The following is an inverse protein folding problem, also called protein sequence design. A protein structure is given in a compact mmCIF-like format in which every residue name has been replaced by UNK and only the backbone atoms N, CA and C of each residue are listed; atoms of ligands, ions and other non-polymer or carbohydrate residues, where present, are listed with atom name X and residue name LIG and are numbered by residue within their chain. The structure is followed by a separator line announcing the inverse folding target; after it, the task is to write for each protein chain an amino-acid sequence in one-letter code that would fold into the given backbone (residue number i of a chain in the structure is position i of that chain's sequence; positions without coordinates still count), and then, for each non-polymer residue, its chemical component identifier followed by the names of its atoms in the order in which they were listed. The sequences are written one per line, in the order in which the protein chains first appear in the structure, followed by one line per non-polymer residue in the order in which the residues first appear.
data_IF_384398563657
#
_entry.id   IF_384398563657
#
_cell.length_a   1.000
_cell.length_b   1.000
_cell.length_c   1.000
_cell.angle_alpha   90.00
_cell.angle_beta   90.00
_cell.angle_gamma   90.00
#
_symmetry.space_group_name_H-M   'P 1'
#
loop_
_entity.id
_entity.type
_entity.pdbx_description
1 polymer ?
#
# COMPACT_ATOMS: atom_id res chain seq x y z
N UNK A 1 23.43 -7.61 22.41
CA UNK A 1 22.52 -6.98 22.17
C UNK A 1 21.69 -7.13 20.88
N UNK A 2 21.02 -8.29 20.80
CA UNK A 2 20.12 -8.72 19.39
C UNK A 2 19.04 -7.61 19.82
N UNK A 3 18.75 -7.09 18.86
CA UNK A 3 17.36 -5.95 18.90
C UNK A 3 16.46 -7.01 19.02
N UNK A 4 15.45 -6.94 19.90
CA UNK A 4 13.90 -7.64 19.62
C UNK A 4 13.18 -7.47 18.06
N UNK A 5 13.76 -8.34 17.47
CA UNK A 5 12.97 -8.48 16.18
C UNK A 5 11.62 -8.93 16.21
N UNK A 6 10.86 -8.19 16.71
CA UNK A 6 9.49 -8.67 16.73
C UNK A 6 9.15 -8.34 14.94
N UNK A 7 8.55 -9.27 14.44
CA UNK A 7 7.67 -9.27 13.41
C UNK A 7 6.87 -7.98 13.71
N UNK A 8 6.77 -7.00 12.38
CA UNK A 8 6.01 -5.80 12.14
C UNK A 8 4.55 -6.59 12.73
N UNK A 9 3.36 -5.88 13.29
CA UNK A 9 2.34 -6.22 12.91
C UNK A 9 1.25 -6.00 11.97
N UNK A 10 0.55 -7.22 10.88
CA UNK A 10 0.08 -6.93 10.22
C UNK A 10 -1.64 -6.67 10.50
N UNK A 11 -1.84 -5.38 9.86
CA UNK A 11 -2.81 -4.88 10.08
C UNK A 11 -4.21 -5.39 8.79
N UNK A 12 -3.70 -5.46 7.68
CA UNK A 12 -4.42 -6.01 6.64
C UNK A 12 -3.29 -6.51 5.56
N UNK A 13 -4.24 -8.01 5.36
CA UNK A 13 -3.43 -8.23 3.80
C UNK A 13 -4.58 -7.70 2.74
N UNK A 14 -4.18 -7.37 1.72
CA UNK A 14 -5.06 -7.17 0.37
C UNK A 14 -4.36 -6.98 -0.90
N UNK A 15 -4.85 -7.25 -1.81
CA UNK A 15 -4.65 -6.11 -3.15
C UNK A 15 -4.85 -4.59 -2.97
N UNK A 16 -3.81 -3.99 -4.26
CA UNK A 16 -3.84 -2.65 -4.90
C UNK A 16 -4.28 -2.48 -5.75
N UNK A 17 -5.57 -1.80 -5.28
CA UNK A 17 -6.80 -1.63 -5.80
C UNK A 17 -6.54 -0.41 -7.29
N UNK A 18 -7.05 -0.53 -8.30
CA UNK A 18 -6.89 0.89 -9.17
C UNK A 18 -5.62 0.48 -10.15
N UNK A 19 -4.68 -0.32 -10.31
CA UNK A 19 -3.46 -0.76 -11.02
C UNK A 19 -3.79 -0.15 -11.87
N UNK A 20 -4.84 -1.26 -12.88
CA UNK A 20 -5.38 -0.59 -14.66
C UNK A 20 -5.80 0.82 -14.82
N UNK A 21 -5.78 1.82 -13.87
CA UNK A 21 -5.88 3.31 -14.48
C UNK A 21 -4.41 4.20 -13.49
N UNK A 22 -3.24 3.22 -13.45
CA UNK A 22 -2.15 4.10 -13.54
C UNK A 22 -1.13 3.98 -14.45
N UNK A 23 -1.25 5.26 -15.10
CA UNK A 23 -0.29 5.66 -16.58
C UNK A 23 1.17 5.01 -15.99
N UNK A 24 2.15 4.50 -16.77
CA UNK A 24 3.37 3.88 -16.63
C UNK A 24 3.09 2.92 -15.38
N UNK A 25 2.33 2.61 -15.06
CA UNK A 25 2.81 1.52 -14.06
C UNK A 25 3.25 -0.02 -14.50
N UNK A 26 2.89 -0.18 -15.61
CA UNK A 26 2.79 -1.08 -16.99
C UNK A 26 4.94 -1.23 -17.27
N UNK A 27 5.07 -0.21 -17.17
CA UNK A 27 6.62 0.16 -17.44
C UNK A 27 7.48 0.06 -16.42
N UNK A 28 6.50 0.35 -14.83
CA UNK A 28 7.20 0.57 -13.79
C UNK A 28 7.89 -0.81 -13.21
N UNK A 29 6.51 -1.96 -13.56
CA UNK A 29 6.41 -3.58 -12.79
C UNK A 29 8.00 -3.49 -12.70
N UNK A 30 8.63 -3.36 -13.89
CA UNK A 30 10.15 -4.92 -13.82
C UNK A 30 10.99 -3.78 -12.19
N UNK A 31 10.86 -3.03 -11.98
CA UNK A 31 11.21 -2.09 -10.65
C UNK A 31 10.73 -3.00 -9.38
N UNK A 32 9.60 -3.34 -9.51
CA UNK A 32 9.08 -3.37 -7.59
C UNK A 32 9.31 -4.90 -7.36
N UNK A 33 10.03 -5.16 -6.64
CA UNK A 33 10.48 -6.17 -5.84
C UNK A 33 9.72 -6.35 -4.49
N UNK A 34 9.24 -8.10 -4.07
CA UNK A 34 8.52 -8.12 -3.71
C UNK A 34 9.33 -8.54 -1.99
N UNK A 35 8.81 -7.84 -1.20
CA UNK A 35 9.14 -7.87 -0.05
C UNK A 35 9.55 -6.06 0.13
N UNK A 36 9.66 -5.47 -0.76
CA UNK A 36 10.16 -3.96 -0.75
C UNK A 36 9.26 -3.12 -0.11
N UNK A 37 9.86 -2.02 0.46
CA UNK A 37 8.71 -1.61 1.23
C UNK A 37 7.64 -0.41 0.18
N UNK A 38 6.50 -0.59 1.04
CA UNK A 38 5.54 0.43 0.71
C UNK A 38 5.12 1.80 1.76
N UNK A 39 4.59 2.88 1.09
CA UNK A 39 3.79 3.93 2.00
C UNK A 39 2.32 3.99 1.51
N UNK A 40 1.59 4.32 2.75
CA UNK A 40 0.42 4.05 2.82
C UNK A 40 -0.18 5.47 2.77
N UNK A 41 -0.61 6.80 2.10
CA UNK A 41 -0.99 7.84 2.50
C UNK A 41 -2.59 8.23 2.53
N UNK A 42 -3.71 8.66 3.38
CA UNK A 42 -4.77 9.18 3.90
C UNK A 42 -4.98 10.15 2.51
N UNK A 43 -6.27 10.19 1.96
CA UNK A 43 -6.67 11.25 0.81
C UNK A 43 -7.68 11.46 1.63
N UNK A 44 -8.13 12.28 2.56
CA UNK A 44 -9.87 12.58 3.61
C UNK A 44 -10.61 13.37 2.85
N UNK A 45 -9.83 13.96 1.34
CA UNK A 45 -10.37 15.02 0.65
C UNK A 45 -11.14 14.44 -0.55
N UNK A 46 -11.48 12.89 -0.96
CA UNK A 46 -11.28 11.97 -2.15
C UNK A 46 -13.11 12.22 -2.29
N UNK A 47 -13.63 12.43 -3.60
CA UNK A 47 -14.76 12.86 -4.15
C UNK A 47 -15.78 11.73 -3.73
N UNK A 48 -14.65 10.26 -3.89
CA UNK A 48 -15.24 8.85 -4.60
C UNK A 48 -15.31 8.58 -3.20
N UNK A 49 -14.23 8.40 -2.26
CA UNK A 49 -14.04 7.28 -1.43
C UNK A 49 -14.27 8.04 0.31
N UNK A 50 -14.48 8.19 1.23
CA UNK A 50 -14.55 8.82 2.51
C UNK A 50 -13.42 8.28 2.89
N UNK A 51 -12.71 7.13 2.65
CA UNK A 51 -11.84 6.02 3.58
C UNK A 51 -10.71 5.90 2.70
N UNK A 52 -10.62 6.50 1.34
CA UNK A 52 -9.67 6.62 0.72
C UNK A 52 -8.01 6.59 1.21
N UNK A 53 -7.53 5.62 0.54
CA UNK A 53 -5.91 5.55 1.35
C UNK A 53 -5.13 5.13 0.00
N UNK A 54 -4.33 5.65 -0.40
CA UNK A 54 -3.22 5.61 -1.55
C UNK A 54 -1.89 4.94 -1.04
N UNK A 55 -1.52 4.19 -2.31
CA UNK A 55 -0.19 3.21 -2.00
C UNK A 55 0.61 3.64 -2.91
N UNK A 56 2.04 3.87 -2.55
CA UNK A 56 3.64 4.10 -3.27
C UNK A 56 4.36 3.23 -2.76
N UNK A 57 5.24 3.31 -4.04
CA UNK A 57 6.26 2.82 -3.50
C UNK A 57 7.39 3.80 -2.50
N UNK A 58 8.61 3.15 -1.57
CA UNK A 58 8.90 4.17 -0.89
C UNK A 58 10.30 4.86 -2.10
N UNK A 59 10.99 5.38 -1.55
CA UNK A 59 12.14 6.35 -2.07
C UNK A 59 11.82 7.46 -2.09
N UNK A 60 13.17 8.28 -3.20
CA UNK A 60 13.14 9.44 -3.69
C UNK A 60 12.13 10.23 -4.98
N UNK A 61 11.92 9.03 -5.30
CA UNK A 61 10.68 9.14 -6.86
C UNK A 61 9.66 8.20 -6.35
N UNK A 62 8.46 8.52 -5.59
CA UNK A 62 7.72 7.55 -5.10
C UNK A 62 6.70 7.12 -6.59
N UNK A 63 6.45 6.10 -6.91
CA UNK A 63 5.91 5.73 -7.83
C UNK A 63 4.21 5.36 -7.43
N UNK A 64 3.21 5.87 -7.95
CA UNK A 64 1.83 5.50 -7.23
C UNK A 64 1.35 4.28 -7.43
N UNK A 65 0.99 3.30 -6.88
CA UNK A 65 0.51 1.88 -7.34
C UNK A 65 -1.23 2.01 -7.30
N UNK A 66 -1.77 2.55 -6.96
CA UNK A 66 -3.29 2.43 -6.66
C UNK A 66 -3.30 2.92 -5.09
N UNK A 67 -4.54 2.17 -4.52
CA UNK A 67 -5.16 2.30 -3.34
C UNK A 67 -5.45 1.04 -2.47
N UNK A 68 -6.00 0.77 -1.27
CA UNK A 68 -6.40 0.10 -0.86
C UNK A 68 -7.57 -0.25 -1.10
N UNK A 69 -8.36 -1.23 -1.08
CA UNK A 69 -9.37 -1.59 -1.62
C UNK A 69 -10.85 -0.96 -0.32
N UNK A 70 -11.46 -0.10 -1.01
CA UNK A 70 -13.09 0.71 -0.60
C UNK A 70 -13.19 0.17 0.90
N UNK A 71 -13.88 -1.26 0.44
CA UNK A 71 -14.47 -2.38 1.37
C UNK A 71 -13.39 -2.87 2.70
N UNK A 72 -12.29 -2.06 2.58
CA UNK A 72 -11.04 -2.81 3.65
C UNK A 72 -10.32 -2.01 3.88
N UNK A 73 -10.52 -0.48 3.65
CA UNK A 73 -9.66 0.52 4.00
C UNK A 73 -10.05 1.44 5.17
N UNK A 74 -11.09 1.19 5.76
CA UNK A 74 -11.66 2.08 6.51
C UNK A 74 -10.75 1.82 8.13
N UNK A 75 -10.45 0.90 8.62
CA UNK A 75 -9.67 0.42 9.62
C UNK A 75 -8.45 1.12 9.26
N UNK A 76 -7.55 1.13 8.57
CA UNK A 76 -6.04 1.92 8.29
C UNK A 76 -6.21 3.34 7.97
N UNK A 77 -7.21 3.64 7.05
CA UNK A 77 -7.86 5.31 7.39
C UNK A 77 -8.23 6.07 8.89
N UNK A 78 -8.52 4.97 9.45
CA UNK A 78 -9.02 5.63 10.97
C UNK A 78 -7.25 5.71 11.69
N UNK A 79 -7.07 4.72 11.41
CA UNK A 79 -5.30 4.71 12.24
C UNK A 79 -4.40 5.79 11.49
N UNK A 80 -4.54 6.32 10.34
CA UNK A 80 -3.93 7.19 10.01
C UNK A 80 -4.46 8.41 10.08
N UNK A 81 -5.76 8.63 10.24
CA UNK A 81 -6.32 9.73 11.29
C UNK A 81 -6.00 9.81 12.41
N UNK A 82 -5.88 8.86 13.38
CA UNK A 82 -5.44 9.25 14.95
C UNK A 82 -4.06 9.21 15.03
N UNK A 83 -3.28 9.58 13.90
CA UNK A 83 -1.98 9.85 14.37
C UNK A 83 -0.77 8.38 13.65
N UNK A 84 -1.43 7.46 13.47
CA UNK A 84 -0.16 6.13 13.73
C UNK A 84 0.74 6.74 12.29
N UNK A 85 1.62 5.71 12.74
CA UNK A 85 2.27 5.22 11.58
C UNK A 85 2.34 4.31 11.22
N UNK A 86 1.84 3.92 9.71
CA UNK A 86 1.33 3.57 9.21
C UNK A 86 2.56 3.06 7.72
N UNK A 87 2.63 1.37 7.89
CA UNK A 87 3.22 1.20 5.89
C UNK A 87 2.89 0.13 5.34
N UNK A 88 3.76 -0.15 4.42
CA UNK A 88 3.39 -2.06 3.91
C UNK A 88 4.61 -2.24 3.17
N UNK A 89 4.37 -3.51 2.47
CA UNK A 89 5.09 -4.41 1.99
C UNK A 89 4.80 -5.40 0.98
N UNK A 90 5.07 -5.13 -0.26
CA UNK A 90 4.54 -5.71 -1.67
C UNK A 90 5.00 -7.31 -1.08
N UNK A 91 3.81 -8.23 -1.30
CA UNK A 91 4.04 -9.65 -1.56
C UNK A 91 3.66 -10.64 -2.12
N UNK A 92 2.88 -9.91 -3.31
CA UNK A 92 2.74 -10.42 -4.71
C UNK A 92 3.01 -9.54 -5.55
N UNK A 93 3.06 -9.69 -6.82
CA UNK A 93 2.97 -9.53 -8.28
C UNK A 93 2.76 -10.50 -9.16
N UNK A 94 2.28 -10.17 -10.45
CA UNK A 94 1.91 -11.20 -11.25
C UNK A 94 0.69 -10.42 -12.23
N UNK A 95 1.23 -10.53 -13.58
CA UNK A 95 0.10 -10.61 -14.66
C UNK A 95 -0.73 -11.23 -14.63
N UNK A 96 -2.40 -10.69 -14.91
CA UNK A 96 -3.64 -11.17 -15.12
C UNK A 96 -3.97 -10.76 -16.66
N UNK A 97 -3.91 -10.96 -17.93
CA UNK A 97 -3.45 -10.20 -19.21
C UNK A 97 -2.98 -8.95 -18.77
N UNK A 98 -3.64 -8.13 -19.16
CA UNK A 98 -3.73 -6.57 -18.83
C UNK A 98 -3.73 -6.07 -17.49
N UNK A 99 -4.05 -6.72 -16.73
CA UNK A 99 -4.24 -6.12 -14.98
C UNK A 99 -2.99 -6.06 -14.38
N UNK A 100 -1.98 -5.48 -13.75
CA UNK A 100 -1.06 -5.93 -13.25
C UNK A 100 -1.65 -5.93 -11.99
N UNK A 101 -1.75 -7.72 -10.95
CA UNK A 101 -2.24 -7.77 -9.74
C UNK A 101 -1.14 -7.63 -8.64
N UNK A 102 -1.36 -7.17 -7.85
CA UNK A 102 -0.36 -6.81 -6.70
C UNK A 102 -0.85 -7.20 -5.17
N UNK A 103 -0.47 -8.04 -4.46
CA UNK A 103 -0.73 -7.68 -3.49
C UNK A 103 0.03 -7.47 -2.47
N UNK A 104 -0.46 -6.74 -1.49
CA UNK A 104 0.18 -6.26 0.08
C UNK A 104 0.31 -6.45 1.42
N UNK A 105 0.81 -6.69 2.32
CA UNK A 105 0.62 -6.45 3.55
C UNK A 105 0.91 -4.66 4.19
N UNK A 106 -0.44 -4.20 4.90
CA UNK A 106 -0.87 -2.95 5.70
C UNK A 106 0.41 -3.20 7.38
N UNK A 107 1.10 -2.41 7.39
CA UNK A 107 1.80 -2.71 8.83
C UNK A 107 1.69 -1.34 9.80
N UNK A 108 1.37 -1.66 10.97
CA UNK A 108 1.66 -1.08 11.82
C UNK A 108 3.22 -0.77 12.57
N UNK A 109 3.98 0.45 12.17
CA UNK A 109 5.29 0.92 12.04
C UNK A 109 5.52 1.56 14.00
N UNK A 110 4.66 2.70 14.02
CA UNK A 110 4.68 3.39 15.00
C UNK A 110 3.18 3.55 15.97
N UNK A 111 3.19 4.16 16.82
CA UNK A 111 2.01 4.95 17.55
C UNK A 111 3.42 6.46 17.36
#
# INVERSE_FOLDING_TARGET
MAADSALPLVILECLIAGTSHREGLKAYEPNLQLGQELTVTREADSAYDDWAVRVYTAGPEPMWLGYLPEGRNETVARLLDAGFELGGRLTHKAWEDDWLYLEMEVLLLKK
#
